data_IF_033436752353
#
_entry.id   IF_033436752353
#
_cell.length_a   1.000
_cell.length_b   1.000
_cell.length_c   1.000
_cell.angle_alpha   90.00
_cell.angle_beta   90.00
_cell.angle_gamma   90.00
#
_symmetry.space_group_name_H-M   'P 1'
#
loop_
_entity.id
_entity.type
_entity.pdbx_description
1 polymer ?
#
# COMPACT_ATOMS: atom_id res chain seq x y z
N UNK A 1 -3.13 13.75 25.41
CA UNK A 1 -1.75 14.36 24.90
C UNK A 1 -0.75 14.68 25.00
N UNK A 2 -0.26 14.92 23.77
CA UNK A 2 1.85 14.51 23.93
C UNK A 2 2.25 15.62 23.98
N UNK A 3 3.21 15.17 25.10
CA UNK A 3 3.90 15.77 25.87
C UNK A 3 4.82 16.96 25.05
N UNK A 4 5.47 17.85 25.80
CA UNK A 4 6.39 18.15 25.07
C UNK A 4 7.47 18.31 24.65
N UNK A 5 7.59 17.35 25.82
CA UNK A 5 8.76 16.39 26.02
C UNK A 5 9.05 15.00 24.92
N UNK A 6 7.48 14.43 24.77
CA UNK A 6 7.93 13.27 23.56
C UNK A 6 8.33 14.22 22.43
N UNK A 7 7.46 15.09 22.33
CA UNK A 7 8.01 15.73 20.53
C UNK A 7 9.14 16.27 20.64
N UNK A 8 9.75 16.73 21.56
CA UNK A 8 11.48 17.13 20.99
C UNK A 8 12.35 15.92 21.08
N UNK A 9 12.17 15.19 21.80
CA UNK A 9 12.69 13.51 21.77
C UNK A 9 12.04 12.96 20.44
N UNK A 10 11.19 12.97 19.97
CA UNK A 10 10.63 12.72 18.12
C UNK A 10 11.54 13.23 17.26
N UNK A 11 11.44 14.85 17.46
CA UNK A 11 12.48 15.61 16.62
C UNK A 11 14.06 15.11 16.59
N UNK A 12 14.68 14.76 18.03
CA UNK A 12 15.93 14.65 17.87
C UNK A 12 15.87 12.76 17.16
N UNK A 13 15.14 12.69 17.35
CA UNK A 13 15.24 10.75 16.55
C UNK A 13 15.61 11.68 15.06
N UNK A 14 14.39 12.18 14.14
CA UNK A 14 14.43 12.16 13.42
C UNK A 14 16.05 12.82 12.56
N UNK A 15 16.39 13.49 13.22
CA UNK A 15 17.74 13.97 12.84
C UNK A 15 18.86 13.34 12.86
N UNK A 16 18.56 12.56 14.09
CA UNK A 16 19.75 11.72 14.42
C UNK A 16 19.74 10.21 13.84
N UNK A 17 18.84 9.17 13.51
CA UNK A 17 18.51 8.09 13.15
C UNK A 17 18.24 7.97 11.83
N UNK A 18 18.32 8.59 10.36
CA UNK A 18 17.55 8.24 9.43
C UNK A 18 16.18 7.98 9.33
N UNK A 19 15.50 8.37 9.74
CA UNK A 19 13.95 8.23 10.07
C UNK A 19 13.08 8.57 8.86
N UNK A 20 12.79 7.25 8.09
CA UNK A 20 11.67 8.19 6.52
C UNK A 20 10.72 7.70 6.95
N UNK A 21 9.66 8.30 6.36
CA UNK A 21 7.61 7.94 5.91
C UNK A 21 8.35 7.04 4.45
N UNK A 22 8.40 5.57 4.77
CA UNK A 22 8.00 5.16 3.60
C UNK A 22 6.79 5.21 2.42
N UNK A 23 5.84 5.19 3.27
CA UNK A 23 4.72 5.97 2.48
C UNK A 23 3.57 6.48 3.20
N UNK A 24 3.00 7.61 2.77
CA UNK A 24 1.53 8.12 2.89
C UNK A 24 0.35 7.18 1.94
N UNK A 25 -0.26 6.30 1.99
CA UNK A 25 -1.61 5.77 1.52
C UNK A 25 -2.75 6.09 1.23
N UNK A 26 -3.78 6.83 0.39
CA UNK A 26 -4.97 7.23 0.58
C UNK A 26 -5.90 6.23 0.06
N UNK A 27 -6.81 5.51 0.54
CA UNK A 27 -7.44 4.72 0.33
C UNK A 27 -9.13 5.17 0.18
N UNK A 28 -9.51 4.64 -1.52
CA UNK A 28 -10.47 5.45 -1.62
C UNK A 28 -11.89 3.68 -1.97
N UNK A 29 -12.65 4.58 -1.52
CA UNK A 29 -13.76 3.15 -1.65
C UNK A 29 -14.72 3.78 -3.33
N UNK A 30 -14.80 2.52 -4.13
CA UNK A 30 -15.18 2.64 -5.13
C UNK A 30 -16.41 2.47 -5.32
N UNK A 31 -17.44 1.77 -4.62
CA UNK A 31 -18.48 0.99 -4.08
C UNK A 31 -19.78 2.14 -5.23
N UNK A 32 -19.69 3.23 -4.87
CA UNK A 32 -20.39 4.60 -5.63
C UNK A 32 -19.99 4.81 -6.90
N UNK A 33 -19.21 4.19 -7.46
CA UNK A 33 -18.63 4.53 -8.81
C UNK A 33 -19.04 2.76 -9.67
N UNK A 34 -19.52 1.77 -8.85
CA UNK A 34 -20.11 0.93 -9.58
C UNK A 34 -21.26 0.93 -10.41
N UNK A 35 -21.76 0.79 -11.78
CA UNK A 35 -22.46 0.63 -13.17
C UNK A 35 -22.16 -0.37 -13.44
N UNK A 36 -23.48 -0.88 -13.87
CA UNK A 36 -23.94 -1.70 -15.52
C UNK A 36 -22.92 -1.55 -16.93
N UNK A 37 -22.41 -0.46 -16.80
CA UNK A 37 -21.90 0.48 -18.21
C UNK A 37 -20.03 0.34 -17.47
N UNK A 38 -18.97 -0.61 -18.35
CA UNK A 38 -17.95 -0.43 -17.95
C UNK A 38 -17.10 0.86 -17.90
N UNK A 39 -17.76 1.75 -19.40
CA UNK A 39 -17.31 3.02 -19.47
C UNK A 39 -17.85 4.06 -18.62
N UNK A 40 -19.31 3.90 -18.05
CA UNK A 40 -19.38 4.75 -17.02
C UNK A 40 -19.18 4.97 -15.83
N UNK A 41 -18.49 3.70 -15.46
CA UNK A 41 -18.20 3.01 -14.39
C UNK A 41 -16.92 3.34 -14.27
N UNK A 42 -15.47 3.42 -15.13
CA UNK A 42 -14.27 4.26 -15.41
C UNK A 42 -14.21 5.57 -15.26
N UNK A 43 -15.50 6.47 -16.09
CA UNK A 43 -15.58 7.61 -15.76
C UNK A 43 -15.78 8.12 -14.15
N UNK A 44 -16.79 7.47 -13.34
CA UNK A 44 -16.57 7.64 -12.14
C UNK A 44 -15.28 7.31 -11.27
N UNK A 45 -14.95 6.35 -11.65
CA UNK A 45 -13.58 6.03 -10.76
C UNK A 45 -12.31 7.36 -11.14
N UNK A 46 -12.43 7.31 -12.06
CA UNK A 46 -11.03 8.57 -12.64
C UNK A 46 -11.83 9.92 -11.84
N UNK A 47 -13.03 10.22 -11.86
CA UNK A 47 -13.35 11.33 -11.20
C UNK A 47 -13.47 11.53 -10.29
N UNK A 48 -13.65 10.02 -9.44
CA UNK A 48 -13.92 10.25 -8.13
C UNK A 48 -12.12 10.10 -6.92
N UNK A 49 -11.17 9.49 -7.63
CA UNK A 49 -9.71 9.66 -7.82
C UNK A 49 -9.24 10.53 -7.83
N UNK A 50 -9.23 11.46 -8.77
CA UNK A 50 -8.46 12.81 -8.89
C UNK A 50 -9.24 13.82 -7.96
N UNK A 51 -10.71 13.68 -7.93
CA UNK A 51 -10.93 15.06 -6.93
C UNK A 51 -10.65 14.56 -5.45
N UNK A 52 -10.39 13.48 -5.07
CA UNK A 52 -10.58 13.15 -3.71
C UNK A 52 -8.65 12.95 -3.42
N UNK A 53 -8.25 12.71 -4.45
CA UNK A 53 -6.33 12.43 -4.22
C UNK A 53 -5.61 13.83 -4.92
N UNK A 54 -6.12 14.81 -5.52
CA UNK A 54 -6.19 16.28 -6.01
C UNK A 54 -4.65 16.80 -5.32
N UNK A 55 -4.71 16.66 -3.86
CA UNK A 55 -4.06 17.43 -3.06
C UNK A 55 -2.91 16.52 -2.25
N UNK A 56 -2.83 15.04 -2.51
CA UNK A 56 -2.10 14.01 -1.64
C UNK A 56 -0.95 14.33 -1.57
N UNK A 57 -0.16 14.43 -2.96
CA UNK A 57 1.37 15.08 -3.06
C UNK A 57 1.86 16.13 -2.71
N UNK A 58 1.01 17.29 -3.33
CA UNK A 58 1.22 18.45 -2.41
C UNK A 58 1.30 18.97 -0.95
N UNK A 59 0.08 17.53 0.20
CA UNK A 59 0.13 17.39 1.09
C UNK A 59 1.85 16.50 1.48
N UNK A 60 1.70 15.67 1.37
CA UNK A 60 3.40 14.95 1.21
C UNK A 60 4.00 16.13 1.51
N UNK A 61 4.21 16.81 0.17
CA UNK A 61 5.46 17.20 0.35
C UNK A 61 5.46 19.08 1.10
N UNK A 62 4.36 19.42 1.41
CA UNK A 62 4.60 20.28 2.65
C UNK A 62 4.71 19.63 3.73
N UNK A 63 4.39 19.01 4.18
CA UNK A 63 4.92 17.83 5.76
C UNK A 63 5.96 17.28 5.70
N UNK A 64 6.81 17.10 4.55
CA UNK A 64 8.28 16.62 4.75
C UNK A 64 8.94 18.17 4.67
N UNK A 65 8.48 19.40 4.16
CA UNK A 65 9.30 20.39 4.68
C UNK A 65 9.25 20.88 5.76
N UNK A 66 8.08 20.66 6.39
CA UNK A 66 7.33 21.56 7.34
C UNK A 66 8.20 20.59 8.62
N UNK A 67 8.48 19.08 8.90
CA UNK A 67 9.29 17.85 9.80
C UNK A 67 10.41 17.86 9.35
N UNK A 68 11.15 18.23 8.14
CA UNK A 68 12.58 17.49 7.36
C UNK A 68 12.43 16.45 7.81
N UNK A 69 10.97 15.28 7.08
CA UNK A 69 10.83 13.98 7.30
C UNK A 69 10.98 13.16 6.16
N UNK A 70 11.57 12.98 4.98
CA UNK A 70 11.71 12.26 3.64
C UNK A 70 10.22 11.54 3.71
N UNK A 71 9.54 11.67 3.20
CA UNK A 71 7.63 11.25 2.63
C UNK A 71 8.30 10.04 1.27
N UNK A 72 9.02 8.94 0.99
CA UNK A 72 9.30 8.21 0.04
C UNK A 72 8.61 8.28 -1.33
N UNK A 73 7.05 7.65 -0.72
CA UNK A 73 6.41 7.57 -1.87
C UNK A 73 4.72 8.42 -1.06
N UNK A 74 3.73 8.34 -2.26
CA UNK A 74 2.45 8.84 -2.23
C UNK A 74 1.44 8.04 -2.78
N UNK A 75 0.90 7.27 -2.56
CA UNK A 75 0.24 6.03 -2.77
C UNK A 75 -1.60 6.35 -2.78
N UNK A 76 -1.97 5.84 -4.22
CA UNK A 76 -3.45 5.01 -3.66
C UNK A 76 -3.69 3.51 -3.58
N UNK A 77 -4.47 3.12 -2.75
CA UNK A 77 -5.52 1.95 -2.34
C UNK A 77 -7.05 2.19 -3.01
N UNK A 78 -7.66 0.93 -3.85
CA UNK A 78 -9.02 1.33 -3.83
C UNK A 78 -9.40 -0.27 -3.68
N UNK A 79 -11.03 -0.03 -3.89
CA UNK A 79 -11.98 -1.03 -3.79
C UNK A 79 -11.27 -2.09 -4.62
N UNK A 80 -11.18 -3.35 -4.39
CA UNK A 80 -10.97 -4.65 -5.37
C UNK A 80 -11.72 -4.69 -6.14
N UNK A 81 -11.13 -4.38 -7.69
CA UNK A 81 -12.16 -4.14 -9.16
C UNK A 81 -12.56 -5.56 -9.33
N UNK A 82 -12.26 -6.70 -8.67
CA UNK A 82 -13.33 -7.66 -9.38
C UNK A 82 -14.43 -7.43 -8.45
N UNK A 83 -15.23 -6.82 -7.70
CA UNK A 83 -16.38 -6.28 -7.26
C UNK A 83 -16.99 -5.58 -8.22
N UNK A 84 -16.45 -4.91 -8.81
CA UNK A 84 -16.82 -3.41 -9.61
C UNK A 84 -17.14 -4.42 -10.81
N UNK A 85 -16.16 -5.21 -11.35
CA UNK A 85 -15.85 -6.24 -12.27
C UNK A 85 -17.33 -6.79 -12.35
N UNK A 86 -17.37 -7.91 -11.44
CA UNK A 86 -18.74 -8.05 -11.20
C UNK A 86 -20.26 -7.44 -11.48
N UNK A 87 -19.82 -6.08 -11.30
CA UNK A 87 -21.28 -5.58 -12.13
C UNK A 87 -21.52 -5.32 -13.20
N UNK A 88 -20.52 -4.62 -13.78
CA UNK A 88 -20.27 -4.00 -15.05
C UNK A 88 -20.44 -5.38 -15.90
N UNK A 89 -19.82 -6.11 -15.72
CA UNK A 89 -19.03 -7.34 -16.68
C UNK A 89 -17.90 -6.76 -17.23
N UNK A 90 -17.77 -6.70 -19.09
CA UNK A 90 -17.01 -6.85 -19.85
C UNK A 90 -15.07 -6.74 -19.60
N UNK A 91 -14.50 -6.08 -19.95
CA UNK A 91 -13.72 -6.11 -20.47
C UNK A 91 -12.63 -5.44 -19.16
N UNK A 92 -11.62 -5.89 -18.45
CA UNK A 92 -11.26 -5.35 -16.94
C UNK A 92 -10.16 -4.74 -17.33
N UNK A 93 -9.35 -4.89 -18.13
CA UNK A 93 -8.34 -3.88 -18.69
C UNK A 93 -8.43 -2.59 -18.12
N UNK A 94 -9.80 -1.96 -18.95
CA UNK A 94 -10.40 -0.96 -19.29
C UNK A 94 -10.29 0.02 -17.53
N UNK A 95 -10.61 -0.90 -16.46
CA UNK A 95 -10.08 -0.24 -15.12
C UNK A 95 -8.86 -0.35 -14.91
N UNK A 96 -7.78 -1.48 -15.19
CA UNK A 96 -6.86 -1.09 -15.34
C UNK A 96 -6.29 0.46 -15.89
N UNK A 97 -6.52 0.53 -17.36
CA UNK A 97 -6.04 2.02 -17.82
C UNK A 97 -6.59 3.11 -17.18
N UNK A 98 -7.97 3.10 -16.63
CA UNK A 98 -8.55 4.05 -16.12
C UNK A 98 -8.00 4.46 -14.31
N UNK A 99 -7.46 3.36 -14.07
CA UNK A 99 -6.63 3.52 -12.75
C UNK A 99 -5.36 4.13 -12.66
N UNK A 100 -4.48 3.37 -13.91
CA UNK A 100 -3.06 4.25 -14.34
C UNK A 100 -2.79 5.48 -14.72
N UNK A 101 -4.34 6.13 -15.37
CA UNK A 101 -4.55 7.68 -15.84
C UNK A 101 -4.99 8.48 -14.84
N UNK A 102 -5.80 7.92 -13.83
CA UNK A 102 -5.74 8.49 -12.03
C UNK A 102 -4.78 8.89 -11.85
N UNK A 103 -4.01 7.74 -11.61
CA UNK A 103 -2.61 7.87 -10.71
C UNK A 103 -1.66 8.84 -11.08
N UNK A 104 -1.54 8.58 -12.74
CA UNK A 104 -0.71 9.90 -13.22
C UNK A 104 -0.66 11.12 -13.01
N UNK A 105 -2.49 11.17 -13.72
CA UNK A 105 -2.92 12.92 -12.91
C UNK A 105 -3.10 13.40 -11.80
N UNK A 106 -3.36 12.27 -10.55
CA UNK A 106 -2.71 12.55 -8.86
C UNK A 106 -0.85 13.09 -8.62
N UNK A 107 -0.63 12.07 -9.63
CA UNK A 107 1.30 12.48 -9.26
C UNK A 107 1.26 11.08 -8.30
N UNK A 108 0.89 10.48 -8.25
CA UNK A 108 1.39 9.04 -7.06
C UNK A 108 2.16 7.93 -7.87
N UNK A 109 2.77 7.42 -6.77
CA UNK A 109 3.95 6.45 -7.55
C UNK A 109 3.13 4.94 -7.69
N UNK A 110 2.10 4.74 -6.94
CA UNK A 110 1.59 3.35 -7.10
C UNK A 110 0.24 3.50 -6.66
N UNK A 111 -0.60 2.74 -7.47
CA UNK A 111 -2.41 2.72 -7.37
C UNK A 111 -2.50 1.32 -7.29
N UNK A 112 -2.79 0.89 -5.85
CA UNK A 112 -3.05 -0.63 -5.54
C UNK A 112 -4.71 -1.23 -5.47
N UNK A 113 -5.30 -2.04 -5.76
CA UNK A 113 -6.54 -2.53 -5.57
C UNK A 113 -6.90 -2.95 -6.66
N UNK A 114 -6.50 -3.51 -8.15
CA UNK A 114 -6.64 -4.42 -9.21
C UNK A 114 -6.72 -5.87 -8.62
N UNK A 115 -7.39 -6.01 -8.14
CA UNK A 115 -7.77 -7.20 -6.93
C UNK A 115 -8.88 -7.85 -7.06
N UNK A 116 -8.58 -9.24 -6.39
CA UNK A 116 -9.33 -10.34 -6.44
C UNK A 116 -9.35 -11.44 -4.85
N UNK A 117 -10.75 -11.45 -4.09
CA UNK A 117 -10.52 -12.25 -2.81
C UNK A 117 -11.46 -13.25 -3.16
N UNK A 118 -10.87 -14.16 -3.57
CA UNK A 118 -11.39 -15.80 -3.94
C UNK A 118 -11.08 -16.71 -3.21
N UNK A 119 -10.96 -16.75 -1.82
CA UNK A 119 -10.16 -17.23 -0.34
C UNK A 119 -11.31 -18.62 -0.31
N UNK A 120 -12.65 -18.26 -0.88
CA UNK A 120 -13.78 -19.53 -0.70
C UNK A 120 -14.49 -19.57 -2.37
N UNK A 121 -13.83 -19.43 -3.04
CA UNK A 121 -14.31 -19.75 -4.74
C UNK A 121 -13.87 -18.17 -5.57
N UNK A 122 -14.69 -18.63 -6.47
CA UNK A 122 -14.66 -17.52 -7.68
C UNK A 122 -15.87 -16.90 -7.49
N UNK A 123 -16.20 -15.65 -7.94
CA UNK A 123 -17.44 -14.92 -8.09
C UNK A 123 -17.40 -14.42 -9.09
N UNK A 124 -18.57 -13.60 -9.84
CA UNK A 124 -18.79 -12.70 -10.70
C UNK A 124 -17.68 -11.70 -11.11
N UNK A 125 -16.95 -11.48 -11.68
CA UNK A 125 -15.89 -11.01 -12.33
C UNK A 125 -14.06 -10.99 -12.08
N UNK A 126 -14.07 -12.27 -10.95
CA UNK A 126 -12.88 -12.54 -10.02
C UNK A 126 -12.46 -13.37 -11.45
N UNK A 127 -12.50 -14.08 -12.48
CA UNK A 127 -11.62 -15.11 -13.32
C UNK A 127 -11.66 -13.98 -14.26
N UNK A 128 -12.32 -13.21 -14.64
CA UNK A 128 -12.42 -12.21 -15.95
C UNK A 128 -10.69 -11.58 -15.32
N UNK A 129 -11.01 -10.26 -14.38
CA UNK A 129 -10.17 -9.63 -13.45
C UNK A 129 -8.87 -10.60 -13.22
N UNK A 130 -8.49 -12.03 -12.64
CA UNK A 130 -7.62 -12.92 -12.75
C UNK A 130 -6.90 -12.83 -13.78
N UNK A 131 -7.29 -13.34 -15.12
CA UNK A 131 -7.32 -13.98 -16.39
C UNK A 131 -6.68 -12.67 -16.64
N UNK A 132 -6.67 -11.12 -16.93
CA UNK A 132 -6.52 -10.07 -16.94
C UNK A 132 -5.17 -9.38 -16.59
N UNK A 133 -5.10 -10.19 -15.52
CA UNK A 133 -3.89 -9.26 -14.59
C UNK A 133 -2.10 -9.08 -15.62
N UNK A 134 -1.93 -10.73 -16.10
CA UNK A 134 -0.65 -9.86 -17.21
C UNK A 134 -0.74 -9.31 -18.45
N UNK A 135 -2.15 -8.76 -18.73
CA UNK A 135 -1.89 -7.27 -19.74
C UNK A 135 -2.19 -6.58 -19.12
N UNK A 136 -3.17 -6.30 -18.60
CA UNK A 136 -3.27 -5.14 -17.04
C UNK A 136 -2.10 -4.67 -17.08
N UNK A 137 -1.05 -5.56 -16.39
CA UNK A 137 0.20 -5.16 -15.54
C UNK A 137 1.32 -4.54 -16.89
N UNK A 138 1.54 -5.62 -17.91
CA UNK A 138 1.67 -5.22 -18.98
C UNK A 138 1.74 -3.41 -19.86
N UNK A 139 0.29 -3.34 -19.65
CA UNK A 139 0.00 -2.02 -20.53
C UNK A 139 -0.17 -0.84 -19.19
N UNK A 140 -0.16 -1.14 -18.36
CA UNK A 140 -0.19 -0.01 -16.92
C UNK A 140 1.23 0.22 -16.66
N UNK A 141 1.77 1.74 -15.98
CA UNK A 141 2.64 1.63 -15.45
C UNK A 141 2.72 1.69 -13.61
N UNK A 142 2.36 2.35 -13.10
CA UNK A 142 1.42 2.63 -11.89
C UNK A 142 0.71 1.88 -11.33
N UNK A 143 -0.24 1.16 -11.72
CA UNK A 143 -1.14 -0.27 -11.26
C UNK A 143 -0.25 -1.08 -10.53
N UNK A 144 -0.78 -1.58 -9.28
CA UNK A 144 -0.43 -2.82 -8.76
C UNK A 144 -1.62 -3.67 -8.58
N UNK A 145 -1.60 -4.66 -8.41
CA UNK A 145 -2.07 -6.33 -8.39
C UNK A 145 -2.30 -7.22 -7.09
N UNK A 146 -3.31 -7.55 -6.32
CA UNK A 146 -3.15 -8.68 -5.74
C UNK A 146 -4.31 -9.65 -5.71
N UNK A 147 -4.51 -10.26 -5.18
CA UNK A 147 -5.22 -11.92 -5.20
C UNK A 147 -5.06 -12.57 -3.99
N UNK A 148 -6.15 -12.74 -3.24
CA UNK A 148 -6.30 -13.43 -2.06
C UNK A 148 -6.57 -14.74 -2.25
N UNK A 149 -6.28 -15.69 -2.08
CA UNK A 149 -6.09 -17.03 -2.54
C UNK A 149 -6.87 -17.96 -1.16
N UNK A 150 -6.43 -17.54 -0.05
CA UNK A 150 -6.67 -18.85 1.20
C UNK A 150 -7.03 -17.60 2.70
N UNK A 151 -7.53 -18.07 3.14
CA UNK A 151 -7.18 -17.76 4.73
C UNK A 151 -7.31 -18.83 5.87
N UNK A 152 -6.76 -18.85 7.00
CA UNK A 152 -7.34 -19.83 8.40
C UNK A 152 -8.73 -20.12 8.24
N UNK A 153 -9.13 -19.26 8.38
CA UNK A 153 -11.26 -19.53 8.37
C UNK A 153 -11.56 -20.15 6.97
N UNK A 154 -11.23 -20.10 5.73
CA UNK A 154 -11.93 -20.65 5.01
C UNK A 154 -11.06 -21.80 4.05
N UNK A 155 -9.97 -22.33 4.42
CA UNK A 155 -8.79 -23.25 4.10
C UNK A 155 -8.53 -22.23 2.75
N UNK A 156 -7.46 -23.07 1.44
CA UNK A 156 -6.96 -22.31 0.83
C UNK A 156 -7.60 -22.75 -0.55
N UNK A 157 -8.00 -22.08 -1.83
CA UNK A 157 -8.51 -22.39 -2.88
C UNK A 157 -7.47 -22.36 -3.61
N UNK A 158 -6.92 -23.88 -3.89
CA UNK A 158 -6.32 -24.75 -4.69
C UNK A 158 -6.43 -24.32 -6.29
N UNK A 159 -7.95 -24.18 -7.01
CA UNK A 159 -7.95 -23.75 -8.13
C UNK A 159 -7.34 -22.27 -8.10
N UNK A 160 -7.73 -21.07 -7.45
CA UNK A 160 -6.86 -19.69 -7.34
C UNK A 160 -5.08 -20.44 -7.57
N UNK A 161 -5.39 -20.78 -6.53
CA UNK A 161 -3.60 -21.02 -6.47
C UNK A 161 -2.71 -21.35 -7.71
N UNK A 162 -3.60 -22.78 -8.65
CA UNK A 162 -3.28 -22.86 -9.55
C UNK A 162 -2.75 -22.05 -10.51
N UNK A 163 -4.04 -21.29 -10.82
CA UNK A 163 -4.51 -20.27 -11.35
C UNK A 163 -3.45 -19.49 -11.65
N UNK A 164 -3.10 -18.24 -10.44
CA UNK A 164 -1.97 -17.64 -9.72
C UNK A 164 -0.81 -17.92 -10.55
N UNK A 165 -0.22 -19.33 -10.02
CA UNK A 165 1.04 -19.65 -10.21
C UNK A 165 1.19 -19.50 -12.06
N UNK A 166 0.39 -19.94 -12.88
CA UNK A 166 0.47 -19.35 -14.34
C UNK A 166 0.00 -18.18 -14.74
N UNK A 167 -0.17 -17.13 -13.74
CA UNK A 167 -0.78 -15.31 -14.41
C UNK A 167 0.62 -14.63 -13.72
N UNK A 168 1.50 -15.24 -12.71
CA UNK A 168 2.88 -15.03 -12.53
C UNK A 168 3.63 -15.12 -13.41
N UNK A 169 3.91 -15.92 -13.84
CA UNK A 169 5.08 -16.54 -14.83
C UNK A 169 4.12 -15.75 -16.00
N UNK A 170 3.14 -15.47 -16.50
CA UNK A 170 2.78 -15.03 -17.70
C UNK A 170 2.86 -13.22 -17.63
N UNK A 171 2.84 -12.73 -16.50
CA UNK A 171 2.95 -11.57 -16.17
C UNK A 171 4.46 -10.80 -16.42
N UNK A 172 5.60 -11.91 -15.65
CA UNK A 172 7.07 -11.85 -15.98
C UNK A 172 7.06 -12.07 -18.16
N UNK A 173 6.59 -12.90 -18.45
CA UNK A 173 6.90 -12.95 -19.90
C UNK A 173 6.71 -11.71 -20.77
N UNK A 174 5.21 -11.55 -20.72
CA UNK A 174 4.85 -9.88 -21.11
C UNK A 174 5.96 -8.89 -20.86
N UNK A 175 6.74 -8.74 -19.84
CA UNK A 175 7.27 -7.82 -19.38
C UNK A 175 8.46 -7.94 -19.13
N UNK A 176 8.99 -8.98 -20.37
CA UNK A 176 10.41 -9.70 -19.88
C UNK A 176 11.31 -8.11 -20.37
N UNK A 177 10.73 -7.67 -21.60
CA UNK A 177 11.94 -6.25 -22.21
C UNK A 177 11.98 -4.98 -20.90
N UNK A 178 10.65 -5.24 -20.07
CA UNK A 178 10.77 -4.23 -18.94
C UNK A 178 11.55 -4.70 -17.71
N UNK A 179 12.43 -6.02 -18.11
CA UNK A 179 13.05 -6.55 -16.36
C UNK A 179 11.63 -7.78 -15.71
N UNK A 180 11.07 -7.85 -16.45
CA UNK A 180 9.74 -8.84 -15.57
C UNK A 180 9.08 -7.74 -15.10
N UNK A 181 8.47 -6.35 -14.91
CA UNK A 181 8.45 -5.30 -13.84
C UNK A 181 6.82 -5.84 -13.64
N UNK A 182 6.05 -6.79 -14.35
CA UNK A 182 5.01 -7.14 -13.93
C UNK A 182 4.39 -7.79 -12.69
N UNK A 183 5.74 -9.06 -12.99
CA UNK A 183 5.89 -9.63 -11.39
C UNK A 183 5.96 -8.91 -10.22
N UNK A 184 6.84 -7.84 -10.27
CA UNK A 184 7.19 -7.00 -9.28
C UNK A 184 5.64 -6.51 -8.28
N UNK A 185 4.72 -5.75 -9.78
CA UNK A 185 3.35 -5.32 -9.36
C UNK A 185 2.69 -6.20 -8.91
N UNK A 186 2.47 -7.53 -8.82
CA UNK A 186 1.36 -8.55 -8.89
C UNK A 186 2.40 -9.58 -7.19
N UNK A 187 0.98 -9.99 -6.08
CA UNK A 187 1.38 -10.01 -4.84
C UNK A 187 -0.16 -11.17 -4.80
N UNK A 188 0.05 -12.34 -4.70
CA UNK A 188 -0.41 -13.20 -4.16
C UNK A 188 -0.76 -13.31 -2.78
N UNK A 189 -1.55 -13.56 -2.20
CA UNK A 189 -2.18 -13.33 -0.50
C UNK A 189 -2.64 -14.76 0.03
N UNK A 190 -2.30 -15.47 1.19
CA UNK A 190 -3.38 -16.08 1.92
C UNK A 190 -3.15 -15.20 3.34
N UNK A 191 -4.71 -15.01 3.73
CA UNK A 191 -4.56 -14.42 5.12
C UNK A 191 -4.33 -12.76 4.75
N UNK A 192 -5.32 -12.38 3.33
CA UNK A 192 -5.23 -11.36 3.31
C UNK A 192 -5.95 -10.42 4.61
N UNK A 193 -5.32 -9.03 4.99
CA UNK A 193 -6.23 -8.44 6.10
C UNK A 193 -7.40 -7.84 5.41
N UNK A 194 -8.74 -7.47 6.10
CA UNK A 194 -9.29 -6.84 5.63
C UNK A 194 -9.51 -5.93 4.66
N UNK A 195 -8.79 -4.85 4.70
CA UNK A 195 -7.87 -3.57 3.97
C UNK A 195 -6.29 -4.33 4.20
N UNK A 196 -5.57 -3.50 2.95
CA UNK A 196 -4.25 -3.49 3.02
C UNK A 196 -3.63 -2.25 2.41
N UNK A 197 -3.10 -1.41 3.06
CA UNK A 197 -2.78 0.11 2.08
C UNK A 197 -0.73 -0.40 1.77
N UNK A 198 -0.59 -1.34 1.66
CA UNK A 198 0.88 -1.17 1.55
C UNK A 198 1.08 -2.41 0.13
N UNK A 199 2.00 -1.82 -0.82
CA UNK A 199 2.05 -1.93 -1.97
C UNK A 199 3.61 -3.36 -2.18
N UNK A 200 3.26 -4.03 -2.99
CA UNK A 200 2.39 -4.12 -4.18
C UNK A 200 0.70 -4.87 -3.87
N UNK A 201 0.70 -4.89 -2.63
CA UNK A 201 -0.22 -5.87 -2.22
C UNK A 201 -1.89 -4.53 -2.05
N UNK A 202 -1.48 -3.79 -1.89
CA UNK A 202 -2.64 -3.06 -1.47
C UNK A 202 -3.99 -2.96 -2.25
N UNK A 203 -4.82 -3.13 -1.12
CA UNK A 203 -6.44 -2.43 -1.88
C UNK A 203 -7.29 -1.72 -0.29
N UNK A 204 -8.13 -1.27 -0.73
CA UNK A 204 -8.86 -0.73 0.25
C UNK A 204 -10.41 -1.36 0.65
N UNK A 205 -10.28 -2.04 1.72
CA UNK A 205 -11.43 -2.62 2.81
C UNK A 205 -12.67 -2.56 2.01
N UNK A 206 -13.74 -3.26 1.59
CA UNK A 206 -15.08 -2.91 2.16
C UNK A 206 -16.06 -1.89 3.29
N UNK A 207 -15.34 -2.89 4.40
CA UNK A 207 -15.59 -2.49 6.11
C UNK A 207 -15.00 -0.74 6.22
N UNK A 208 -13.96 -0.15 5.49
CA UNK A 208 -13.34 1.26 5.58
C UNK A 208 -14.26 2.45 5.36
N UNK A 209 -13.71 3.67 5.84
CA UNK A 209 -14.08 4.45 5.26
C UNK A 209 -14.44 4.72 3.78
N UNK A 210 -15.16 5.78 3.41
CA UNK A 210 -14.98 6.66 2.35
C UNK A 210 -13.58 6.78 1.61
N UNK A 211 -12.98 7.40 2.40
CA UNK A 211 -12.00 7.58 2.16
C UNK A 211 -10.80 7.85 3.01
N UNK A 212 -9.48 7.30 3.59
CA UNK A 212 -8.92 7.20 4.41
C UNK A 212 -7.46 7.30 4.40
N UNK A 213 -6.34 8.09 5.56
CA UNK A 213 -5.01 8.11 5.19
C UNK A 213 -4.42 7.16 5.98
N UNK A 214 -3.61 6.51 5.60
CA UNK A 214 -2.60 5.79 6.30
C UNK A 214 -1.01 5.58 5.52
N UNK A 215 0.14 5.78 7.15
CA UNK A 215 1.05 5.74 7.25
C UNK A 215 1.92 4.20 6.93
N UNK A 216 2.74 4.31 6.46
CA UNK A 216 3.89 3.50 6.72
C UNK A 216 5.34 3.55 6.85
N UNK A 217 5.94 3.57 7.86
CA UNK A 217 7.27 3.93 8.38
C UNK A 217 8.43 2.76 7.80
N UNK A 218 9.71 3.10 7.81
CA UNK A 218 10.83 2.51 7.75
C UNK A 218 11.20 2.24 9.42
N UNK A 219 11.13 1.34 9.45
CA UNK A 219 11.84 0.34 10.82
C UNK A 219 13.28 0.53 11.10
N UNK A 220 13.88 -0.68 10.13
CA UNK A 220 15.05 -1.14 9.75
C UNK A 220 16.33 -0.43 10.50
N UNK A 221 16.83 0.74 9.67
CA UNK A 221 17.70 1.21 10.06
C UNK A 221 18.02 2.11 11.43
N UNK A 222 16.25 2.28 11.56
CA UNK A 222 16.85 3.05 13.07
C UNK A 222 16.74 1.97 14.25
N UNK A 223 15.91 1.06 14.00
CA UNK A 223 16.23 -0.63 14.90
C UNK A 223 17.84 -0.86 15.33
N UNK A 224 18.59 -0.52 14.20
CA UNK A 224 19.66 -1.20 14.37
C UNK A 224 20.95 -0.52 14.67
N UNK A 225 20.66 0.92 14.03
CA UNK A 225 21.28 2.41 15.04
C UNK A 225 21.10 1.99 16.77
N UNK A 226 19.82 1.65 17.14
CA UNK A 226 19.40 1.57 18.24
C UNK A 226 20.20 0.50 18.68
N UNK A 227 20.34 -0.60 18.04
CA UNK A 227 21.12 -2.08 18.95
C UNK A 227 22.79 -1.82 18.46
N UNK A 228 23.16 -0.80 17.93
CA UNK A 228 24.97 -0.98 17.41
C UNK A 228 25.76 0.13 18.52
N UNK A 229 24.34 0.79 19.53
CA UNK A 229 25.05 1.46 20.60
C UNK A 229 25.33 0.69 21.96
N UNK A 230 23.72 0.01 21.61
CA UNK A 230 24.13 -1.09 23.02
C UNK A 230 25.15 -2.00 23.48
N UNK A 231 25.64 -2.27 24.24
CA UNK A 231 26.97 -3.06 25.38
C UNK A 231 26.53 -4.78 24.45
N UNK A 232 27.53 -4.94 23.81
CA UNK A 232 28.04 -6.02 23.55
C UNK A 232 27.75 -7.66 24.70
N UNK A 233 27.32 -7.23 25.75
CA UNK A 233 27.27 -7.95 26.50
C UNK A 233 25.74 -7.73 27.23
N UNK A 234 24.83 -6.78 26.42
CA UNK A 234 23.69 -6.49 26.53
C UNK A 234 22.90 -8.18 27.33
N UNK A 235 21.73 -8.37 27.76
CA UNK A 235 21.17 -9.29 27.97
C UNK A 235 19.98 -9.44 27.06
N UNK A 236 19.63 -10.34 26.31
CA UNK A 236 18.26 -10.29 25.06
C UNK A 236 16.90 -9.58 26.15
N UNK A 237 16.58 -9.65 27.19
CA UNK A 237 15.41 -8.98 28.39
C UNK A 237 16.25 -7.16 27.73
N UNK A 238 17.42 -6.78 27.60
CA UNK A 238 17.77 -4.95 27.61
C UNK A 238 17.49 -4.88 26.04
N UNK A 239 18.29 -6.12 25.17
CA UNK A 239 17.86 -5.94 23.76
C UNK A 239 16.46 -5.92 23.07
N UNK A 240 15.36 -6.50 23.91
CA UNK A 240 13.81 -6.50 23.72
C UNK A 240 13.15 -5.41 23.56
N UNK A 241 13.83 -4.65 25.18
CA UNK A 241 12.98 -3.38 25.45
C UNK A 241 13.58 -2.46 24.96
N UNK A 242 14.48 -2.17 24.10
CA UNK A 242 15.67 -1.65 23.26
C UNK A 242 14.74 -1.57 21.74
N UNK A 243 14.69 -2.56 21.35
CA UNK A 243 13.66 -2.70 20.24
C UNK A 243 12.48 -2.29 20.58
N UNK A 244 11.49 -2.59 21.46
CA UNK A 244 10.07 -1.85 22.14
C UNK A 244 10.21 -0.64 22.10
N UNK A 245 11.02 0.42 22.62
CA UNK A 245 11.22 1.65 22.99
C UNK A 245 11.49 1.90 21.65
N UNK A 246 12.23 1.45 20.84
CA UNK A 246 12.36 2.15 19.29
C UNK A 246 11.17 2.23 18.27
N UNK A 247 10.29 0.91 18.57
CA UNK A 247 9.10 0.43 17.27
C UNK A 247 8.44 1.55 18.21
N UNK A 248 7.91 1.70 19.55
CA UNK A 248 6.75 3.38 20.09
C UNK A 248 7.34 4.48 19.24
N UNK A 249 8.55 4.84 19.26
CA UNK A 249 8.72 5.92 19.11
C UNK A 249 8.66 6.16 17.31
N UNK A 250 8.99 5.48 15.99
CA UNK A 250 8.56 4.96 15.51
C UNK A 250 7.36 5.44 14.85
N UNK A 251 6.93 4.59 15.55
CA UNK A 251 5.13 4.74 15.38
C UNK A 251 4.22 6.18 15.94
N UNK A 252 4.91 6.83 16.79
CA UNK A 252 4.50 8.37 16.91
C UNK A 252 4.91 9.28 15.90
N UNK A 253 5.87 8.96 15.44
CA UNK A 253 6.48 9.59 14.27
C UNK A 253 5.24 9.70 12.76
N UNK A 254 5.22 8.23 12.77
CA UNK A 254 4.16 7.78 11.44
C UNK A 254 2.72 8.30 11.45
N UNK A 255 2.15 8.18 13.37
CA UNK A 255 1.14 8.77 13.36
C UNK A 255 0.65 10.48 13.29
N UNK A 256 2.08 11.49 13.69
CA UNK A 256 2.76 12.17 14.03
C UNK A 256 1.94 12.97 12.16
N UNK A 257 2.68 12.21 11.13
CA UNK A 257 2.80 12.62 9.74
C UNK A 257 1.25 12.47 9.09
N UNK A 258 0.79 11.06 9.87
CA UNK A 258 -0.34 10.94 9.33
C UNK A 258 -2.38 11.66 9.63
N UNK A 259 -1.81 12.21 10.82
CA UNK A 259 -3.02 12.53 11.52
C UNK A 259 -3.07 14.48 10.82
N UNK A 260 -1.68 14.79 10.54
CA UNK A 260 -1.47 16.16 10.17
C UNK A 260 -1.88 16.27 8.50
N UNK A 261 -1.47 14.43 8.00
CA UNK A 261 -1.93 14.05 6.20
C UNK A 261 -3.44 14.24 6.34
N UNK A 262 -4.33 13.57 7.19
CA UNK A 262 -5.25 13.27 7.50
C UNK A 262 -6.64 14.53 7.75
N UNK A 263 -6.02 15.55 8.42
CA UNK A 263 -6.31 16.58 8.73
C UNK A 263 -6.60 17.82 7.76
N UNK A 264 -5.10 18.22 6.84
CA UNK A 264 -4.99 19.25 5.76
C UNK A 264 -6.23 18.20 4.63
N UNK A 265 -6.30 16.87 3.81
CA UNK A 265 -7.20 16.63 3.02
C UNK A 265 -8.66 16.19 3.34
N UNK A 266 -8.55 16.17 5.02
CA UNK A 266 -10.28 16.30 5.56
C UNK A 266 -10.81 14.83 5.07
N UNK A 267 -9.89 14.33 5.50
CA UNK A 267 -10.09 12.53 6.08
C UNK A 267 -9.90 12.29 7.00
N UNK A 268 -10.66 10.99 6.73
CA UNK A 268 -10.12 10.27 8.69
C UNK A 268 -8.57 9.30 8.18
N UNK A 269 -8.00 9.69 10.03
CA UNK A 269 -6.46 9.35 9.89
C UNK A 269 -6.79 7.15 10.16
N UNK A 270 -6.13 6.81 9.56
CA UNK A 270 -6.35 5.26 9.44
C UNK A 270 -5.44 4.40 10.31
N UNK A 271 -4.36 3.78 10.18
CA UNK A 271 -3.05 3.13 10.46
C UNK A 271 -2.04 3.90 10.50
N UNK A 272 -0.78 2.99 11.60
CA UNK A 272 0.14 3.56 10.88
C UNK A 272 1.14 1.43 10.95
N UNK A 273 1.67 1.37 10.26
CA UNK A 273 2.28 0.20 9.66
C UNK A 273 3.81 0.40 9.80
N UNK A 274 4.62 -0.89 10.40
CA UNK A 274 5.81 -0.47 10.50
C UNK A 274 6.31 -1.32 9.75
N UNK A 275 7.18 -0.85 8.52
CA UNK A 275 7.84 -1.76 7.84
C UNK A 275 9.19 -2.12 8.12
N UNK A 276 9.42 -3.42 7.93
CA UNK A 276 10.81 -3.75 8.20
C UNK A 276 11.67 -4.05 6.45
N UNK A 277 10.63 -3.94 5.66
CA UNK A 277 11.71 -3.62 4.55
C UNK A 277 12.86 -2.65 4.68
N UNK A 278 13.59 -3.34 3.94
CA UNK A 278 14.34 -2.38 3.74
C UNK A 278 14.80 -1.94 2.72
N UNK A 279 15.39 -0.39 2.51
CA UNK A 279 15.22 0.45 1.27
C UNK A 279 16.18 -0.43 0.29
N UNK A 280 16.27 0.50 -0.73
CA UNK A 280 17.35 0.04 -2.05
C UNK A 280 19.12 0.27 -1.11
N UNK A 281 18.89 1.51 -0.09
CA UNK A 281 20.53 1.61 0.56
C UNK A 281 21.23 0.25 1.14
N UNK A 282 22.48 0.43 0.43
CA UNK A 282 23.61 -0.85 0.98
C UNK A 282 23.75 -0.36 2.39
N UNK A 283 22.97 -1.98 3.06
CA UNK A 283 23.19 -1.50 4.25
C UNK A 283 22.13 -0.90 5.43
N UNK A 284 20.95 -1.35 4.59
CA UNK A 284 19.53 -0.11 5.25
C UNK A 284 19.21 -2.10 5.51
N UNK A 285 19.41 -2.93 6.32
CA UNK A 285 18.14 -4.10 6.48
C UNK A 285 18.18 -4.63 7.73
N UNK A 286 17.28 -5.24 8.23
CA UNK A 286 17.49 -5.93 9.62
C UNK A 286 18.41 -7.22 9.68
N UNK A 287 18.82 -7.54 8.54
CA UNK A 287 19.82 -8.56 8.76
C UNK A 287 21.19 -8.48 8.57
N UNK A 288 21.37 -7.73 9.02
CA UNK A 288 23.07 -6.75 9.15
C UNK A 288 23.15 -6.55 10.68
#
# INVERSE_FOLDING_TARGET
MLNTNDILETIGMIQDESLDIRTITMGISLLDAADSDIDRSCKKIYDKICRKAEKLVSTGESIEKKYDIPIVNKRISVTPISMLAGVSGGDPIKYARTLDKAAKECGVDFIGGYSALVHKGFSAGDLELINSIPQALAETELVCSSVNVGSTKAGINMDAVALMGRQVLESARLTSSKQCIGAAKLVVFCNAVEDNPFMAGAFHGIGESDSVISVGVSGPGVVRSALSKMDSSASLNEVSEQIKRTAFKITRVGQLVGSEAAEILNVPFGIVDLSLAPTPAVGDSVAH
#
